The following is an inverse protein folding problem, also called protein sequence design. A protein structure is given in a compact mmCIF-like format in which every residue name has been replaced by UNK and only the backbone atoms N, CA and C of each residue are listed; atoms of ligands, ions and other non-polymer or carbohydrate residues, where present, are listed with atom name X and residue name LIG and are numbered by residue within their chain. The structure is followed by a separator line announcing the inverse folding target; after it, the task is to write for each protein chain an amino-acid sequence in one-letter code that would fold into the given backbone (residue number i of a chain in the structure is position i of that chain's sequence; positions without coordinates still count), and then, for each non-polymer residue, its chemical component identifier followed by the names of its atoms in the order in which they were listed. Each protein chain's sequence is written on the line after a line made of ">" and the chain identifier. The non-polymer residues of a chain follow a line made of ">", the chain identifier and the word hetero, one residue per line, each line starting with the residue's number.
data_IF_551043111908
#
_entry.id   IF_551043111908
#
_cell.length_a   1.000
_cell.length_b   1.000
_cell.length_c   1.000
_cell.angle_alpha   90.00
_cell.angle_beta   90.00
_cell.angle_gamma   90.00
#
_symmetry.space_group_name_H-M   'P 1'
#
loop_
_entity.id
_entity.type
_entity.pdbx_description
1 polymer ?
#
# COMPACT_ATOMS: atom_id res chain seq x y z
N UNK A 1 59.11 32.97 29.14
CA UNK A 1 59.58 33.10 27.42
C UNK A 1 57.95 32.73 26.84
N UNK A 2 57.80 33.80 26.49
CA UNK A 2 56.53 33.65 25.25
C UNK A 2 57.49 33.36 24.10
N UNK A 3 56.72 33.34 22.67
CA UNK A 3 55.91 31.89 22.30
C UNK A 3 55.97 31.77 20.84
N UNK A 4 54.98 30.63 20.06
CA UNK A 4 54.45 30.37 19.31
C UNK A 4 54.31 29.87 18.38
N UNK A 5 52.92 29.26 18.42
CA UNK A 5 52.92 28.52 16.97
C UNK A 5 52.02 27.03 16.45
N UNK A 6 50.59 27.67 16.98
CA UNK A 6 49.36 26.75 16.31
C UNK A 6 49.85 26.17 14.99
N UNK A 7 48.80 25.10 14.90
CA UNK A 7 48.35 24.41 13.74
C UNK A 7 47.43 23.14 13.51
N UNK A 8 46.55 22.85 13.80
CA UNK A 8 45.52 22.43 12.66
C UNK A 8 46.04 21.13 12.16
N UNK A 9 45.47 20.07 12.15
CA UNK A 9 45.44 19.37 11.25
C UNK A 9 45.33 18.95 9.58
N UNK A 10 46.00 18.87 9.19
CA UNK A 10 45.57 19.15 7.67
C UNK A 10 45.54 17.72 7.13
N UNK A 11 44.12 17.17 6.73
CA UNK A 11 43.70 16.11 5.30
C UNK A 11 44.92 16.30 4.54
N UNK A 12 46.00 15.18 4.32
CA UNK A 12 46.49 15.41 2.99
C UNK A 12 45.74 14.09 2.49
N UNK A 13 45.33 14.23 1.19
CA UNK A 13 44.79 13.50 0.41
C UNK A 13 46.06 12.59 -0.20
N UNK A 14 45.92 11.00 -0.17
CA UNK A 14 46.89 10.17 -0.75
C UNK A 14 46.16 10.37 -1.77
N UNK A 15 47.21 11.19 -2.45
CA UNK A 15 47.52 10.99 -4.39
C UNK A 15 47.73 9.91 -4.13
N UNK A 16 47.17 8.73 -4.84
CA UNK A 16 47.66 7.30 -5.51
C UNK A 16 48.11 7.87 -6.15
N UNK A 17 49.75 7.56 -6.23
CA UNK A 17 50.58 7.78 -7.55
C UNK A 17 50.57 6.23 -7.60
N UNK A 18 49.81 5.89 -8.84
CA UNK A 18 49.54 4.31 -9.01
C UNK A 18 51.39 4.01 -9.35
N UNK A 19 51.70 3.44 -8.06
CA UNK A 19 53.15 2.55 -8.68
C UNK A 19 52.58 1.40 -9.46
N UNK A 20 53.44 1.92 -10.98
CA UNK A 20 53.61 1.04 -12.13
C UNK A 20 53.88 -0.08 -12.15
N UNK A 21 53.56 -1.39 -11.50
CA UNK A 21 54.09 -2.48 -11.09
C UNK A 21 55.49 -2.85 -11.78
N UNK A 22 56.64 -2.59 -11.07
CA UNK A 22 57.79 -2.82 -12.14
C UNK A 22 57.49 -4.41 -12.63
N UNK A 23 57.58 -4.33 -14.21
CA UNK A 23 57.17 -5.93 -14.88
C UNK A 23 58.72 -6.72 -14.42
N UNK A 24 57.93 -7.99 -13.88
CA UNK A 24 58.81 -8.74 -13.83
C UNK A 24 59.83 -9.01 -15.17
N UNK A 25 61.59 -8.62 -14.97
CA UNK A 25 62.47 -8.56 -16.02
C UNK A 25 63.39 -9.98 -15.31
N UNK A 26 63.11 -10.73 -16.21
CA UNK A 26 63.85 -11.90 -16.33
C UNK A 26 65.29 -11.42 -16.09
N UNK A 27 66.72 -12.41 -15.45
CA UNK A 27 67.86 -11.94 -15.20
C UNK A 27 68.25 -12.69 -16.92
N UNK A 28 67.99 -13.48 -16.99
CA UNK A 28 68.14 -14.87 -17.98
C UNK A 28 67.85 -13.90 -19.62
N UNK A 29 66.56 -13.45 -19.63
CA UNK A 29 66.38 -13.02 -20.87
C UNK A 29 66.50 -11.08 -21.68
N UNK A 30 67.46 -10.98 -21.71
CA UNK A 30 68.24 -9.62 -21.70
C UNK A 30 68.01 -9.19 -23.08
N UNK A 31 67.75 -7.88 -23.78
CA UNK A 31 67.49 -7.72 -25.51
C UNK A 31 66.16 -7.92 -25.89
N UNK A 32 66.58 -8.06 -26.99
CA UNK A 32 65.51 -8.90 -28.32
C UNK A 32 65.48 -10.26 -28.07
N UNK A 33 64.73 -10.87 -27.74
CA UNK A 33 64.43 -12.27 -27.55
C UNK A 33 63.36 -12.79 -28.45
N UNK A 34 63.49 -14.08 -29.10
CA UNK A 34 63.12 -14.29 -29.67
C UNK A 34 61.51 -14.89 -28.88
N UNK A 35 60.07 -14.70 -29.54
CA UNK A 35 58.72 -15.04 -28.43
C UNK A 35 58.61 -16.67 -29.77
N UNK A 36 58.62 -17.46 -29.96
CA UNK A 36 57.88 -18.36 -31.12
C UNK A 36 56.77 -18.52 -30.40
N UNK A 37 56.37 -18.33 -29.00
CA UNK A 37 54.95 -18.88 -28.42
C UNK A 37 53.83 -18.05 -29.30
N UNK A 38 54.44 -16.66 -29.75
CA UNK A 38 53.48 -15.83 -30.36
C UNK A 38 52.99 -16.33 -31.76
N UNK A 39 53.82 -17.00 -32.00
CA UNK A 39 53.45 -17.76 -33.48
C UNK A 39 53.18 -19.24 -33.51
N UNK A 40 52.53 -19.52 -32.39
CA UNK A 40 52.28 -20.91 -32.23
C UNK A 40 50.73 -21.14 -32.21
N UNK A 41 49.55 -22.31 -33.56
CA UNK A 41 48.70 -22.15 -33.25
C UNK A 41 47.70 -22.21 -32.08
N UNK A 42 48.32 -22.83 -31.22
CA UNK A 42 48.23 -23.14 -30.01
C UNK A 42 47.80 -21.82 -29.11
N UNK A 43 48.59 -20.83 -29.13
CA UNK A 43 48.46 -19.75 -29.10
C UNK A 43 47.05 -19.23 -29.46
N UNK A 44 46.76 -19.28 -30.49
CA UNK A 44 45.50 -18.51 -31.14
C UNK A 44 44.49 -18.68 -30.91
N UNK A 45 44.60 -19.94 -30.52
CA UNK A 45 43.18 -20.76 -29.65
C UNK A 45 43.20 -20.32 -28.48
N UNK A 46 43.70 -19.90 -27.56
CA UNK A 46 43.64 -19.40 -26.33
C UNK A 46 42.99 -17.88 -26.52
N UNK A 47 43.64 -16.54 -27.88
CA UNK A 47 42.97 -15.57 -27.94
C UNK A 47 41.33 -15.65 -28.23
N UNK A 48 41.26 -16.84 -29.35
CA UNK A 48 39.67 -17.01 -29.65
C UNK A 48 38.74 -17.10 -28.56
N UNK A 49 39.31 -17.80 -27.41
CA UNK A 49 38.68 -18.15 -26.31
C UNK A 49 38.51 -16.91 -25.46
N UNK A 50 39.25 -15.97 -25.03
CA UNK A 50 39.29 -14.91 -24.39
C UNK A 50 38.28 -14.03 -25.36
N UNK A 51 38.31 -13.66 -26.61
CA UNK A 51 37.35 -13.23 -27.48
C UNK A 51 36.09 -13.51 -27.17
N UNK A 52 35.86 -15.00 -27.01
CA UNK A 52 34.31 -15.39 -26.63
C UNK A 52 34.07 -15.02 -25.49
N UNK A 53 34.95 -15.13 -24.47
CA UNK A 53 34.50 -14.29 -22.98
C UNK A 53 34.38 -13.43 -23.12
N UNK A 54 34.99 -12.25 -23.35
CA UNK A 54 34.75 -11.13 -23.73
C UNK A 54 33.35 -10.51 -24.66
N UNK A 55 33.22 -11.49 -25.40
CA UNK A 55 31.87 -11.00 -26.29
C UNK A 55 30.59 -11.57 -25.48
N UNK A 56 30.91 -12.84 -24.76
CA UNK A 56 29.70 -12.94 -23.55
C UNK A 56 29.75 -11.74 -22.87
N UNK A 57 30.92 -11.41 -21.71
CA UNK A 57 30.39 -10.41 -21.10
C UNK A 57 29.91 -9.02 -21.50
N UNK A 58 30.41 -8.66 -22.48
CA UNK A 58 29.64 -7.09 -23.47
C UNK A 58 28.30 -7.34 -23.52
N UNK A 59 28.09 -8.99 -24.51
CA UNK A 59 26.23 -9.31 -24.39
C UNK A 59 25.46 -9.08 -22.87
N UNK A 60 26.32 -9.57 -22.01
CA UNK A 60 26.02 -9.91 -20.68
C UNK A 60 25.38 -8.13 -20.09
N UNK A 61 26.71 -7.47 -20.50
CA UNK A 61 26.34 -6.19 -19.61
C UNK A 61 24.98 -5.32 -20.72
N UNK A 62 25.24 -5.20 -22.29
CA UNK A 62 24.20 -4.97 -22.88
C UNK A 62 22.76 -5.54 -22.66
N UNK A 63 23.09 -7.02 -22.12
CA UNK A 63 21.27 -7.34 -21.72
C UNK A 63 20.74 -6.81 -20.58
N UNK A 64 21.87 -6.37 -19.91
CA UNK A 64 21.69 -5.85 -18.19
C UNK A 64 21.44 -4.66 -18.32
N UNK A 65 21.68 -3.57 -19.44
CA UNK A 65 21.44 -2.40 -20.11
C UNK A 65 19.78 -1.93 -20.15
N UNK A 66 19.82 -3.66 -21.30
CA UNK A 66 18.38 -3.27 -21.96
C UNK A 66 17.31 -3.90 -20.80
N UNK A 67 17.70 -4.53 -19.99
CA UNK A 67 16.96 -4.93 -19.08
C UNK A 67 16.65 -3.51 -17.79
N UNK A 68 17.43 -2.98 -17.52
CA UNK A 68 17.33 -1.99 -16.74
C UNK A 68 16.39 -0.78 -17.49
N UNK A 69 16.97 -0.55 -18.63
CA UNK A 69 16.01 0.75 -19.42
C UNK A 69 14.37 0.43 -19.39
N UNK A 70 14.38 -1.59 -19.78
CA UNK A 70 12.07 -1.52 -19.66
C UNK A 70 11.96 -1.36 -17.90
N UNK A 71 12.57 -2.03 -17.18
CA UNK A 71 12.78 -1.70 -15.68
C UNK A 71 12.02 0.15 -15.40
N UNK A 72 13.03 1.22 -16.10
CA UNK A 72 13.14 2.12 -15.66
C UNK A 72 11.74 3.21 -16.63
N UNK A 73 11.90 2.37 -17.50
CA UNK A 73 10.35 2.96 -18.56
C UNK A 73 9.08 3.25 -17.75
N UNK A 74 8.29 2.68 -17.22
CA UNK A 74 7.22 3.09 -16.29
C UNK A 74 7.15 3.82 -15.34
N UNK A 75 8.94 3.88 -14.53
CA UNK A 75 9.07 5.03 -13.44
C UNK A 75 9.49 6.37 -13.90
N UNK A 76 9.25 6.52 -15.49
CA UNK A 76 9.71 7.62 -16.28
C UNK A 76 8.22 8.96 -16.33
N UNK A 77 8.59 10.32 -15.40
CA UNK A 77 7.76 11.25 -15.06
C UNK A 77 6.83 11.49 -16.11
N UNK A 78 5.99 11.36 -16.33
CA UNK A 78 4.93 12.08 -17.23
C UNK A 78 4.33 13.32 -17.10
N UNK A 79 3.98 14.56 -17.76
CA UNK A 79 4.02 15.57 -17.52
C UNK A 79 2.34 15.40 -16.35
N UNK A 80 2.29 16.18 -15.68
CA UNK A 80 1.44 16.27 -14.53
C UNK A 80 1.23 17.34 -13.49
N UNK A 81 0.35 17.52 -13.11
CA UNK A 81 0.05 18.91 -12.40
C UNK A 81 -0.66 18.65 -11.08
N UNK A 82 -0.41 19.11 -9.72
CA UNK A 82 -0.41 19.57 -8.47
C UNK A 82 -2.16 19.89 -8.10
N UNK A 83 -3.30 19.30 -7.73
CA UNK A 83 -4.61 19.94 -7.80
C UNK A 83 -5.20 19.90 -6.36
N UNK A 84 -4.24 19.12 -5.67
CA UNK A 84 -4.72 18.68 -4.01
C UNK A 84 -3.12 18.80 -3.39
N UNK A 85 -3.35 19.20 -2.29
CA UNK A 85 -1.75 19.05 -1.05
C UNK A 85 -2.78 19.36 0.28
N UNK A 86 -2.40 18.21 1.12
CA UNK A 86 -2.81 18.35 2.42
C UNK A 86 -1.44 18.24 3.35
N UNK A 87 -1.37 18.89 3.99
CA UNK A 87 -0.20 18.67 5.13
C UNK A 87 -0.72 18.60 6.38
N UNK A 88 -2.03 18.35 6.53
CA UNK A 88 -2.97 17.94 8.44
C UNK A 88 -1.96 18.98 8.73
N UNK A 89 -2.57 20.61 8.85
CA UNK A 89 -2.30 21.46 10.12
C UNK A 89 -2.71 21.11 11.21
N UNK A 90 -2.18 21.51 12.02
CA UNK A 90 -2.32 21.39 13.91
C UNK A 90 -3.45 21.60 14.19
N UNK A 91 -4.49 21.05 14.75
CA UNK A 91 -5.88 21.32 15.11
C UNK A 91 -6.80 20.28 14.74
N UNK A 92 -7.71 20.51 13.88
CA UNK A 92 -8.93 19.47 13.63
C UNK A 92 -8.51 19.66 12.34
N UNK A 93 -8.84 18.36 11.49
CA UNK A 93 -9.40 17.69 10.48
C UNK A 93 -10.08 18.83 9.36
N UNK A 94 -9.54 19.26 8.44
CA UNK A 94 -10.29 20.03 7.22
C UNK A 94 -11.31 19.40 6.36
N UNK A 95 -12.41 19.95 7.36
CA UNK A 95 -14.16 19.07 6.63
C UNK A 95 -13.90 19.75 4.95
N UNK A 96 -13.48 20.84 4.85
CA UNK A 96 -13.60 21.27 3.37
C UNK A 96 -12.76 20.47 2.41
N UNK A 97 -11.68 19.35 2.81
CA UNK A 97 -10.87 18.38 2.40
C UNK A 97 -11.31 16.99 2.38
N UNK A 98 -12.13 16.81 3.51
CA UNK A 98 -11.89 15.21 4.08
C UNK A 98 -13.65 15.57 4.46
N UNK A 99 -13.98 14.09 4.63
CA UNK A 99 -15.47 13.59 4.72
C UNK A 99 -15.33 12.73 5.75
N UNK A 100 -15.87 12.74 6.87
CA UNK A 100 -16.11 10.94 7.46
C UNK A 100 -16.90 10.22 7.35
N UNK A 101 -16.55 9.35 7.24
CA UNK A 101 -17.39 8.22 7.67
C UNK A 101 -17.55 7.02 8.37
N UNK A 102 -19.00 7.33 9.36
CA UNK A 102 -19.31 6.93 10.24
C UNK A 102 -20.18 5.87 10.81
N UNK A 103 -19.73 4.54 10.98
CA UNK A 103 -20.60 3.61 10.82
C UNK A 103 -20.05 2.29 11.84
N UNK A 104 -21.41 1.61 11.70
CA UNK A 104 -21.01 0.20 12.79
C UNK A 104 -21.06 -1.18 11.91
N UNK A 105 -21.08 -0.99 10.72
CA UNK A 105 -21.49 -2.46 9.74
C UNK A 105 -20.21 -3.06 9.24
N UNK A 106 -19.03 -2.50 10.00
CA UNK A 106 -17.85 -2.69 9.60
C UNK A 106 -17.37 -2.34 8.09
N UNK A 107 -17.68 -2.08 6.84
CA UNK A 107 -17.88 -1.76 5.83
C UNK A 107 -17.68 -2.58 4.83
N UNK A 108 -18.25 -3.84 5.25
CA UNK A 108 -18.44 -4.91 4.11
C UNK A 108 -17.07 -6.13 4.87
N UNK A 109 -16.25 -5.79 5.70
CA UNK A 109 -15.12 -6.72 6.13
C UNK A 109 -15.30 -7.09 7.64
N UNK A 110 -16.50 -7.32 8.22
CA UNK A 110 -16.73 -7.56 8.99
C UNK A 110 -16.11 -6.94 10.22
N UNK A 111 -15.04 -6.10 10.32
CA UNK A 111 -14.22 -5.38 11.12
C UNK A 111 -15.09 -4.92 12.50
N UNK A 112 -13.88 -5.30 13.57
CA UNK A 112 -14.88 -5.38 15.14
C UNK A 112 -14.94 -3.65 15.71
N UNK A 113 -14.25 -2.92 15.06
CA UNK A 113 -14.60 -1.15 14.81
C UNK A 113 -15.61 -0.93 14.50
N UNK A 114 -15.92 0.41 15.17
CA UNK A 114 -17.02 1.03 14.60
C UNK A 114 -16.38 2.95 14.27
N UNK A 115 -16.60 3.54 13.42
CA UNK A 115 -16.10 4.68 12.87
C UNK A 115 -16.67 5.88 13.28
N UNK A 116 -15.61 7.25 14.19
CA UNK A 116 -16.06 8.20 14.57
C UNK A 116 -15.38 9.66 14.11
N UNK A 117 -16.07 10.38 14.61
CA UNK A 117 -15.16 11.99 14.78
C UNK A 117 -14.66 12.10 15.40
N UNK A 118 -14.43 11.64 16.69
CA UNK A 118 -14.11 11.46 17.71
C UNK A 118 -12.34 12.38 18.29
N UNK A 119 -12.22 13.28 18.57
CA UNK A 119 -10.79 13.63 18.77
C UNK A 119 -9.69 12.52 19.37
N UNK A 120 -10.49 11.47 20.29
CA UNK A 120 -9.61 10.73 20.16
C UNK A 120 -9.08 9.66 19.60
N UNK A 121 -9.91 9.46 18.21
CA UNK A 121 -9.53 8.36 17.23
C UNK A 121 -8.96 9.13 16.48
N UNK A 122 -9.67 10.30 16.18
CA UNK A 122 -8.79 11.35 14.54
C UNK A 122 -8.81 12.70 14.79
N UNK A 123 -7.69 12.90 15.17
CA UNK A 123 -6.94 14.52 15.33
C UNK A 123 -5.20 14.94 14.66
N UNK A 124 -5.36 16.06 14.19
CA UNK A 124 -3.99 16.57 13.81
C UNK A 124 -3.09 17.32 14.41
N UNK A 125 -2.05 17.23 14.81
CA UNK A 125 -0.69 17.58 15.29
C UNK A 125 0.30 17.99 14.57
N UNK A 126 1.44 18.41 14.86
CA UNK A 126 2.22 18.81 14.43
C UNK A 126 3.21 17.65 13.08
N UNK A 127 2.70 16.74 13.85
CA UNK A 127 3.36 15.28 12.96
C UNK A 127 2.12 14.81 11.84
N UNK A 128 1.10 15.39 11.75
CA UNK A 128 0.32 15.41 10.55
C UNK A 128 -0.97 14.71 11.41
N UNK A 129 -1.73 14.06 10.16
CA UNK A 129 -3.10 13.70 10.56
C UNK A 129 -2.93 12.45 11.63
N UNK A 130 -3.49 11.75 12.50
CA UNK A 130 -3.68 10.52 13.37
C UNK A 130 -4.79 10.04 13.63
N UNK A 131 -4.79 8.31 13.02
CA UNK A 131 -6.23 7.39 13.09
C UNK A 131 -5.50 6.43 14.08
N UNK A 132 -6.37 6.87 15.54
CA UNK A 132 -5.84 5.75 16.71
C UNK A 132 -6.86 4.95 17.19
N UNK A 133 -7.03 3.84 17.30
CA UNK A 133 -7.78 3.05 18.06
C UNK A 133 -7.83 3.48 19.27
N UNK A 134 -9.37 3.45 19.96
CA UNK A 134 -9.12 3.45 21.11
C UNK A 134 -10.69 2.24 21.43
N UNK A 135 -10.37 2.08 22.80
CA UNK A 135 -11.98 0.79 23.47
C UNK A 135 -12.87 1.18 23.32
N UNK A 136 -13.94 1.22 22.81
CA UNK A 136 -15.21 1.50 23.23
C UNK A 136 -15.83 1.25 24.66
N UNK A 137 -14.94 0.92 25.35
CA UNK A 137 -15.84 1.42 27.20
C UNK A 137 -14.72 2.24 27.68
N UNK A 138 -13.75 2.69 27.26
CA UNK A 138 -12.68 3.55 27.79
C UNK A 138 -13.05 5.05 27.77
N UNK A 139 -13.75 5.31 25.88
CA UNK A 139 -14.01 6.71 25.38
C UNK A 139 -15.23 6.86 26.00
N UNK A 140 -16.00 5.80 26.19
CA UNK A 140 -17.92 6.18 25.80
C UNK A 140 -18.22 5.80 27.36
N UNK A 141 -19.93 6.19 27.76
CA UNK A 141 -20.54 5.29 28.79
C UNK A 141 -20.85 4.28 28.76
N UNK A 142 -20.06 3.30 27.44
CA UNK A 142 -20.95 1.80 27.24
C UNK A 142 -20.16 1.40 28.15
N UNK A 143 -20.73 0.14 29.67
CA UNK A 143 -19.84 -0.62 30.26
C UNK A 143 -19.52 -1.91 29.34
N UNK A 144 -18.35 -2.58 29.99
CA UNK A 144 -18.21 -4.20 29.27
C UNK A 144 -19.05 -5.03 29.84
N UNK A 145 -20.11 -4.72 30.47
CA UNK A 145 -21.33 -5.81 30.55
C UNK A 145 -22.35 -5.70 29.51
N UNK A 146 -22.65 -3.81 29.26
CA UNK A 146 -23.38 -3.69 27.93
C UNK A 146 -22.52 -3.73 26.51
N UNK A 147 -21.46 -4.32 26.40
CA UNK A 147 -20.83 -4.62 25.36
C UNK A 147 -21.26 -5.65 24.89
N UNK A 148 -21.12 -6.71 26.02
CA UNK A 148 -22.16 -8.34 25.49
C UNK A 148 -23.31 -8.59 25.54
N UNK A 149 -24.34 -7.29 26.25
CA UNK A 149 -25.51 -7.74 26.43
C UNK A 149 -26.19 -6.60 27.19
N UNK A 150 -27.70 -6.97 26.13
CA UNK A 150 -28.25 -5.92 26.32
C UNK A 150 -28.38 -4.05 26.65
N UNK A 151 -27.72 -3.80 24.97
CA UNK A 151 -27.24 -2.74 25.21
C UNK A 151 -27.57 -2.52 23.20
N UNK A 152 -28.01 -0.95 23.24
CA UNK A 152 -28.45 -0.46 21.79
C UNK A 152 -27.41 1.23 21.81
N UNK A 153 -26.75 0.97 20.58
CA UNK A 153 -25.64 1.82 20.40
C UNK A 153 -26.49 2.14 18.79
N UNK A 154 -26.71 3.64 18.62
CA UNK A 154 -28.06 3.98 18.21
C UNK A 154 -27.12 5.44 17.18
N UNK A 155 -26.53 5.36 16.17
CA UNK A 155 -25.94 6.68 15.47
C UNK A 155 -26.57 7.74 14.96
N UNK A 156 -27.97 6.73 14.39
CA UNK A 156 -29.07 7.80 14.19
C UNK A 156 -29.62 8.82 15.08
N UNK A 157 -29.78 8.46 16.12
CA UNK A 157 -30.77 9.07 17.47
C UNK A 157 -29.25 10.06 17.76
N UNK A 158 -28.13 9.91 17.96
CA UNK A 158 -26.79 10.93 17.75
C UNK A 158 -27.01 11.39 16.94
N UNK A 159 -27.63 11.26 15.40
CA UNK A 159 -26.94 12.72 14.59
C UNK A 159 -25.74 12.27 14.11
N UNK A 160 -25.07 11.35 14.46
CA UNK A 160 -23.11 11.33 14.08
C UNK A 160 -23.08 10.08 12.19
N UNK A 161 -23.98 9.19 12.52
CA UNK A 161 -23.92 8.18 11.41
C UNK A 161 -24.27 8.82 10.03
N UNK A 162 -23.09 8.31 9.04
CA UNK A 162 -22.96 9.22 7.26
C UNK A 162 -23.59 8.17 6.99
N UNK A 163 -24.06 6.68 6.96
CA UNK A 163 -24.45 5.99 6.18
C UNK A 163 -26.21 5.88 6.07
N UNK A 164 -26.84 5.52 4.90
CA UNK A 164 -27.95 5.92 4.70
C UNK A 164 -28.95 4.21 5.27
N UNK A 165 -28.08 3.54 5.39
CA UNK A 165 -28.78 2.19 6.08
C UNK A 165 -29.08 2.01 7.20
N UNK A 166 -30.36 2.11 8.12
CA UNK A 166 -30.05 1.75 9.47
C UNK A 166 -29.55 0.51 10.30
N UNK A 167 -29.18 -0.30 8.87
CA UNK A 167 -28.22 -1.38 9.78
C UNK A 167 -26.96 -1.16 9.80
N UNK A 168 -26.49 -0.04 9.38
CA UNK A 168 -24.72 0.66 9.48
C UNK A 168 -24.89 1.33 10.61
N UNK A 169 -26.39 2.07 11.25
CA UNK A 169 -26.47 2.87 12.09
C UNK A 169 -26.55 2.78 13.39
N UNK A 170 -27.17 1.27 13.34
CA UNK A 170 -27.34 1.08 15.02
C UNK A 170 -27.13 -0.65 15.14
N UNK A 171 -26.39 -1.10 16.48
CA UNK A 171 -25.92 -1.77 17.06
C UNK A 171 -26.78 -2.41 18.06
N UNK A 172 -26.93 -3.94 18.04
CA UNK A 172 -27.68 -4.27 19.49
C UNK A 172 -26.74 -5.84 20.07
N UNK A 173 -26.28 -5.45 21.30
CA UNK A 173 -26.04 -6.80 21.65
C UNK A 173 -26.96 -7.32 22.92
N UNK A 174 -26.76 -9.04 22.37
CA UNK A 174 -27.39 -9.95 22.64
C UNK A 174 -26.32 -11.26 23.22
N UNK A 175 -26.93 -11.73 24.29
CA UNK A 175 -25.75 -12.81 24.90
C UNK A 175 -26.19 -14.43 24.23
N UNK A 176 -27.52 -14.14 23.96
CA UNK A 176 -28.32 -15.37 23.34
C UNK A 176 -27.61 -15.71 21.52
N UNK A 177 -27.26 -14.53 21.03
CA UNK A 177 -27.04 -14.20 19.54
C UNK A 177 -25.75 -14.31 19.31
N UNK A 178 -25.30 -14.11 20.21
CA UNK A 178 -23.57 -13.65 19.78
C UNK A 178 -23.17 -12.29 19.12
N UNK A 179 -23.93 -11.35 19.05
CA UNK A 179 -24.08 -9.95 18.60
C UNK A 179 -23.50 -9.17 19.68
N UNK A 180 -22.40 -8.16 19.54
CA UNK A 180 -22.04 -7.91 20.73
C UNK A 180 -21.96 -5.76 20.18
N UNK A 181 -21.74 -5.11 21.01
CA UNK A 181 -21.20 -3.58 20.37
C UNK A 181 -19.99 -3.29 19.99
N UNK A 182 -19.52 -3.77 18.37
CA UNK A 182 -18.06 -3.68 18.17
C UNK A 182 -17.43 -2.86 19.34
N UNK A 183 -16.16 -3.56 19.89
CA UNK A 183 -15.06 -3.34 21.25
C UNK A 183 -14.60 -2.20 20.81
N UNK A 184 -14.15 -1.65 19.27
CA UNK A 184 -13.35 -0.92 19.34
C UNK A 184 -13.77 0.38 18.36
N UNK A 185 -13.10 1.66 19.01
CA UNK A 185 -13.74 2.96 18.11
C UNK A 185 -12.09 3.14 17.30
N UNK A 186 -12.58 3.70 15.73
CA UNK A 186 -11.60 4.08 15.20
C UNK A 186 -11.90 5.34 14.13
N UNK A 187 -11.49 5.71 13.19
CA UNK A 187 -11.68 6.37 12.76
C UNK A 187 -11.53 5.95 10.82
N UNK A 188 -12.45 6.78 10.23
CA UNK A 188 -12.36 6.26 8.35
C UNK A 188 -13.10 7.71 7.71
N UNK A 189 -12.03 8.11 6.55
CA UNK A 189 -11.92 9.58 6.24
C UNK A 189 -12.20 9.30 4.48
N UNK A 190 -12.45 10.05 3.82
CA UNK A 190 -12.09 10.49 2.44
C UNK A 190 -12.07 11.75 1.69
N UNK A 191 -12.29 11.79 0.24
CA UNK A 191 -11.90 12.98 -0.49
C UNK A 191 -13.15 12.81 -1.22
N UNK A 192 -14.27 12.28 -1.44
CA UNK A 192 -15.70 12.12 -1.96
C UNK A 192 -16.19 13.27 -1.97
N UNK A 193 -16.73 13.87 -3.44
CA UNK A 193 -17.61 15.02 -3.50
C UNK A 193 -16.56 16.53 -3.40
N UNK A 194 -14.85 16.03 -3.07
CA UNK A 194 -13.92 16.90 -2.71
C UNK A 194 -12.93 16.86 -3.68
N UNK A 195 -12.34 15.87 -3.86
CA UNK A 195 -11.16 15.70 -4.79
C UNK A 195 -11.22 14.49 -5.14
N UNK A 196 -11.62 13.79 -6.28
CA UNK A 196 -11.34 12.26 -7.21
C UNK A 196 -10.05 13.15 -8.13
N UNK A 197 -9.36 11.73 -9.15
CA UNK A 197 -8.74 11.64 -9.76
C UNK A 197 -9.34 10.73 -11.09
N UNK A 198 -8.99 10.83 -12.23
CA UNK A 198 -8.69 10.02 -13.40
C UNK A 198 -7.16 10.22 -14.01
N UNK A 199 -6.55 9.42 -13.78
CA UNK A 199 -5.21 9.20 -14.51
C UNK A 199 -4.38 10.62 -13.66
N UNK A 200 -3.29 10.44 -13.30
CA UNK A 200 -2.11 11.11 -12.17
C UNK A 200 -1.03 10.39 -11.37
N UNK A 201 -1.00 10.98 -10.58
CA UNK A 201 -0.19 10.27 -9.59
C UNK A 201 -1.03 11.08 -7.91
N UNK A 202 -0.66 9.86 -6.79
CA UNK A 202 -1.01 10.14 -5.75
C UNK A 202 0.21 9.47 -5.04
N UNK A 203 0.43 10.87 -3.66
CA UNK A 203 1.39 10.18 -2.97
C UNK A 203 1.04 10.55 -1.48
N UNK A 204 0.89 9.33 -0.50
CA UNK A 204 0.26 9.60 0.75
C UNK A 204 1.68 9.30 1.59
N UNK A 205 2.32 10.29 2.28
CA UNK A 205 3.48 9.88 3.55
C UNK A 205 2.79 9.65 4.75
N UNK A 206 3.17 8.32 5.37
CA UNK A 206 2.47 7.75 6.49
C UNK A 206 3.48 6.81 7.25
N UNK A 207 3.13 7.04 8.60
CA UNK A 207 3.74 5.87 9.35
C UNK A 207 2.86 4.73 9.81
N UNK A 208 2.97 3.65 9.86
CA UNK A 208 1.46 2.44 10.02
C UNK A 208 1.68 2.13 11.67
N UNK A 209 0.72 1.94 12.04
CA UNK A 209 0.19 1.28 13.18
C UNK A 209 1.30 0.26 13.92
N UNK A 210 1.05 -0.31 14.78
CA UNK A 210 1.76 -1.49 15.28
C UNK A 210 0.72 -1.73 16.66
N UNK A 211 0.56 -3.38 16.70
CA UNK A 211 -0.58 -4.10 17.11
C UNK A 211 -1.26 -5.02 16.39
N UNK A 212 -1.63 -6.39 17.31
CA UNK A 212 -2.38 -7.27 16.61
C UNK A 212 -3.38 -6.57 16.34
N UNK A 213 -4.34 -7.36 15.54
CA UNK A 213 -5.26 -7.40 14.66
C UNK A 213 -5.56 -5.86 14.25
N UNK A 214 -4.79 -4.83 13.83
CA UNK A 214 -4.68 -3.52 13.19
C UNK A 214 -4.73 -3.78 11.97
N UNK A 215 -5.70 -3.10 10.81
CA UNK A 215 -5.28 -2.90 9.62
C UNK A 215 -5.72 -1.23 9.27
N UNK A 216 -4.51 -0.98 8.54
CA UNK A 216 -4.20 0.27 8.18
C UNK A 216 -4.29 0.49 6.56
N UNK A 217 -5.03 1.26 6.11
CA UNK A 217 -5.84 1.15 4.83
C UNK A 217 -5.31 2.61 4.04
N UNK A 218 -4.70 2.83 2.95
CA UNK A 218 -4.59 4.37 1.85
C UNK A 218 -5.31 3.30 0.41
N UNK A 219 -6.32 3.97 0.38
CA UNK A 219 -6.75 3.46 -0.99
C UNK A 219 -7.74 4.02 -1.34
N UNK A 220 -8.21 3.75 -2.56
CA UNK A 220 -9.46 4.45 -3.58
C UNK A 220 -10.64 3.90 -3.93
N UNK A 221 -11.87 4.43 -4.21
CA UNK A 221 -12.75 3.84 -4.68
C UNK A 221 -13.21 4.73 -5.72
N UNK A 222 -14.00 4.37 -6.58
CA UNK A 222 -14.61 5.26 -7.44
C UNK A 222 -15.82 6.32 -7.40
N UNK A 223 -15.62 8.04 -8.00
CA UNK A 223 -16.48 8.49 -7.27
C UNK A 223 -18.15 8.35 -7.46
N UNK A 224 -18.22 7.49 -9.17
CA UNK A 224 -19.60 6.73 -9.47
C UNK A 224 -19.89 5.42 -9.37
N UNK A 225 -20.42 4.52 -9.00
CA UNK A 225 -20.45 3.28 -9.65
C UNK A 225 -20.88 2.87 -11.05
N UNK A 226 -20.00 3.24 -12.22
CA UNK A 226 -20.62 3.29 -13.51
C UNK A 226 -21.30 2.26 -14.12
N UNK A 227 -20.22 1.47 -13.32
CA UNK A 227 -20.59 -0.38 -13.66
C UNK A 227 -21.08 -0.78 -13.23
N UNK A 228 -21.95 -0.54 -11.32
CA UNK A 228 -22.60 -0.56 -10.69
C UNK A 228 -21.65 -1.06 -9.70
N UNK A 229 -22.55 -1.90 -8.40
CA UNK A 229 -22.00 -1.92 -7.18
C UNK A 229 -20.72 -2.79 -6.99
N UNK A 230 -19.75 -2.60 -6.11
CA UNK A 230 -18.21 -3.35 -6.26
C UNK A 230 -18.34 -4.79 -6.25
N UNK A 231 -17.56 -5.35 -7.56
CA UNK A 231 -16.40 -4.68 -7.58
C UNK A 231 -16.46 -4.36 -8.96
N UNK A 232 -17.42 -4.24 -9.30
CA UNK A 232 -17.51 -3.86 -11.12
C UNK A 232 -17.22 -2.52 -11.15
N UNK A 233 -17.34 -1.22 -10.29
CA UNK A 233 -16.81 -0.11 -10.75
C UNK A 233 -15.02 -0.01 -10.01
N UNK A 234 -14.30 -0.76 -9.47
CA UNK A 234 -13.05 -1.11 -9.29
C UNK A 234 -12.94 -0.54 -8.09
N UNK A 235 -12.22 -0.95 -7.01
CA UNK A 235 -11.07 -0.74 -6.09
C UNK A 235 -9.40 -0.65 -6.39
N UNK A 236 -8.85 0.83 -5.67
CA UNK A 236 -7.55 0.97 -5.73
C UNK A 236 -7.18 0.91 -4.42
N UNK A 237 -6.19 -0.39 -3.67
CA UNK A 237 -5.60 -0.21 -2.85
C UNK A 237 -4.16 -0.16 -3.05
N UNK A 238 -4.12 1.14 -2.45
CA UNK A 238 -2.08 1.89 -2.11
C UNK A 238 -1.18 1.18 -1.63
N UNK A 239 -2.23 0.81 -0.29
CA UNK A 239 -1.38 -0.25 0.79
C UNK A 239 -2.20 -0.41 1.78
N UNK A 240 -2.02 -1.78 2.24
CA UNK A 240 -2.94 -2.36 3.13
C UNK A 240 -1.72 -3.06 3.64
N UNK A 241 -1.68 -3.09 5.44
CA UNK A 241 -0.93 -3.79 6.02
C UNK A 241 -1.85 -3.95 7.51
N UNK A 242 -0.77 -5.14 7.90
CA UNK A 242 -1.43 -5.83 9.11
C UNK A 242 -0.40 -5.73 10.65
N UNK A 243 -0.86 -4.80 11.64
CA UNK A 243 -0.28 -4.55 12.69
C UNK A 243 0.69 -5.22 13.73
N UNK A 244 0.28 -6.59 13.20
CA UNK A 244 0.78 -7.92 13.61
C UNK A 244 2.43 -7.87 13.44
N UNK A 245 3.06 -8.75 14.58
CA UNK A 245 4.27 -8.82 14.47
C UNK A 245 5.01 -9.72 13.29
N UNK A 246 6.31 -9.57 12.85
CA UNK A 246 7.00 -9.67 11.94
C UNK A 246 7.00 -11.00 11.96
N UNK A 247 6.93 -11.99 13.03
CA UNK A 247 6.74 -13.78 13.03
C UNK A 247 5.07 -13.80 12.19
N UNK A 248 3.87 -12.89 12.20
CA UNK A 248 2.49 -13.20 11.66
C UNK A 248 3.07 -13.35 10.14
N UNK A 249 2.18 -14.58 9.41
CA UNK A 249 2.44 -14.26 7.72
C UNK A 249 1.69 -12.76 6.97
N UNK A 250 2.60 -12.44 6.90
CA UNK A 250 2.18 -10.87 6.30
C UNK A 250 2.19 -9.78 7.30
N UNK A 251 2.65 -9.69 8.35
CA UNK A 251 2.76 -9.04 9.20
C UNK A 251 3.13 -7.21 9.01
N UNK A 252 3.32 -6.71 9.56
CA UNK A 252 3.91 -5.12 9.71
C UNK A 252 5.07 -4.64 9.18
N UNK A 253 5.58 -5.80 8.83
CA UNK A 253 7.01 -6.02 7.79
C UNK A 253 6.63 -5.85 6.04
N UNK A 254 5.34 -6.68 6.03
CA UNK A 254 4.81 -6.54 4.69
C UNK A 254 3.26 -5.41 4.44
N UNK A 255 3.26 -4.68 3.48
CA UNK A 255 2.16 -4.85 2.97
C UNK A 255 1.67 -4.98 1.20
N UNK A 256 0.71 -4.64 1.01
CA UNK A 256 -0.32 -5.17 -0.31
C UNK A 256 -0.54 -4.46 -0.73
N UNK A 257 -0.62 -3.91 -2.08
CA UNK A 257 -1.00 -3.17 -2.80
C UNK A 257 -2.36 -3.89 -3.77
N UNK A 258 -3.56 -3.39 -4.46
CA UNK A 258 -4.31 -4.89 -4.83
C UNK A 258 -5.15 -3.43 -5.95
N UNK A 259 -5.81 -4.08 -6.65
CA UNK A 259 -6.70 -3.68 -7.74
C UNK A 259 -7.91 -4.59 -7.67
N UNK A 260 -9.20 -4.99 -6.85
CA UNK A 260 -10.25 -5.20 -7.38
C UNK A 260 -11.30 -5.01 -8.39
N UNK A 261 -11.76 -5.87 -8.74
CA UNK A 261 -12.53 -5.81 -9.84
C UNK A 261 -12.80 -7.24 -10.30
N UNK A 262 -14.34 -7.39 -10.20
CA UNK A 262 -15.00 -8.45 -11.23
C UNK A 262 -16.66 -8.15 -11.43
N UNK A 263 -17.16 -9.17 -12.02
CA UNK A 263 -18.71 -9.27 -12.53
C UNK A 263 -19.54 -9.00 -11.14
N UNK A 264 -19.20 -9.57 -10.10
CA UNK A 264 -19.34 -9.57 -8.57
C UNK A 264 -18.41 -9.56 -7.67
N UNK A 265 -19.31 -9.51 -6.35
CA UNK A 265 -18.52 -9.85 -5.07
C UNK A 265 -17.61 -11.49 -4.99
N UNK A 266 -18.40 -12.61 -5.66
CA UNK A 266 -18.09 -13.83 -5.23
C UNK A 266 -17.18 -14.20 -6.61
N UNK A 267 -16.77 -13.23 -7.64
CA UNK A 267 -16.03 -13.20 -8.80
C UNK A 267 -15.08 -11.93 -8.96
N UNK A 268 -14.87 -11.37 -7.52
CA UNK A 268 -13.37 -10.63 -7.48
C UNK A 268 -12.00 -11.10 -7.73
N UNK A 269 -11.76 -10.82 -8.80
CA UNK A 269 -10.45 -11.16 -9.37
C UNK A 269 -8.99 -10.75 -8.88
N UNK A 270 -9.33 -10.16 -7.94
CA UNK A 270 -7.89 -9.10 -6.91
C UNK A 270 -6.74 -9.84 -6.88
N UNK A 271 -6.70 -11.08 -6.87
CA UNK A 271 -5.89 -12.18 -7.13
C UNK A 271 -4.64 -11.99 -8.52
N UNK A 272 -5.25 -11.66 -8.91
CA UNK A 272 -4.75 -11.24 -10.59
C UNK A 272 -3.72 -9.72 -10.47
N UNK A 273 -4.02 -9.04 -9.75
CA UNK A 273 -3.78 -7.97 -9.61
C UNK A 273 -3.34 -7.41 -8.22
N UNK A 274 -2.53 -8.53 -7.41
CA UNK A 274 -2.46 -7.66 -6.17
C UNK A 274 -0.48 -8.29 -6.23
N UNK A 275 0.07 -7.35 -5.31
CA UNK A 275 1.65 -7.61 -5.39
C UNK A 275 1.90 -7.31 -3.77
N UNK A 276 3.02 -7.64 -3.52
CA UNK A 276 3.66 -7.78 -1.48
C UNK A 276 4.35 -7.06 -1.87
N UNK A 277 4.85 -6.52 -1.05
CA UNK A 277 5.95 -5.76 -0.86
C UNK A 277 6.47 -5.52 0.79
N UNK A 278 7.80 -6.42 0.69
CA UNK A 278 8.23 -7.17 1.96
C UNK A 278 9.51 -6.11 2.42
N UNK A 279 9.60 -5.32 3.93
CA UNK A 279 10.85 -5.17 3.86
C UNK A 279 11.78 -6.05 4.57
N UNK A 280 13.15 -6.02 4.11
CA UNK A 280 14.24 -7.57 4.67
C UNK A 280 14.71 -7.10 6.16
N UNK A 281 14.51 -5.76 6.48
CA UNK A 281 15.25 -5.28 7.73
C UNK A 281 14.45 -3.88 8.43
N UNK A 282 13.72 -4.11 9.58
CA UNK A 282 12.85 -3.22 9.91
C UNK A 282 11.47 -3.65 9.50
N UNK A 283 10.91 -2.44 10.07
CA UNK A 283 9.35 -2.89 9.32
C UNK A 283 8.89 -1.17 8.92
N UNK A 284 7.18 -1.65 8.53
CA UNK A 284 6.96 -0.07 8.43
C UNK A 284 6.20 0.85 9.53
N UNK A 285 6.95 0.33 10.58
CA UNK A 285 6.01 1.42 11.71
C UNK A 285 7.25 2.08 12.67
N UNK A 286 8.64 1.83 12.02
CA UNK A 286 9.93 2.74 12.44
C UNK A 286 9.76 3.95 12.15
N UNK A 287 8.92 4.42 10.75
CA UNK A 287 9.12 5.73 10.29
C UNK A 287 8.12 6.29 9.13
N UNK A 288 8.37 6.84 8.69
CA UNK A 288 7.81 7.57 7.61
C UNK A 288 7.86 7.15 5.98
N UNK A 289 6.95 6.48 5.57
CA UNK A 289 6.80 6.11 4.33
C UNK A 289 6.50 6.78 3.23
N UNK A 290 6.36 7.42 2.17
CA UNK A 290 5.91 7.33 0.84
C UNK A 290 5.27 6.07 -0.06
N UNK A 291 4.02 6.42 0.26
CA UNK A 291 3.02 5.14 -0.74
C UNK A 291 2.47 6.12 -1.81
N UNK A 292 2.94 5.56 -3.00
CA UNK A 292 2.84 6.13 -4.00
C UNK A 292 1.61 5.23 -5.38
N UNK A 293 1.27 5.80 -5.82
CA UNK A 293 0.20 5.55 -6.58
C UNK A 293 0.37 6.49 -8.13
N UNK A 294 0.99 5.49 -9.53
CA UNK A 294 0.76 6.27 -10.78
C UNK A 294 -0.06 5.56 -11.71
N UNK A 295 -1.04 6.60 -12.64
CA UNK A 295 -1.47 5.49 -13.56
C UNK A 295 -2.48 6.59 -14.30
N UNK A 296 -2.65 5.82 -15.77
CA UNK A 296 -3.04 6.25 -16.94
C UNK A 296 -3.71 5.42 -17.52
N UNK A 297 -4.12 5.80 -18.48
CA UNK A 297 -5.35 5.20 -19.18
C UNK A 297 -4.53 3.75 -19.72
N UNK A 298 -3.02 3.46 -19.91
CA UNK A 298 -2.35 2.24 -20.45
C UNK A 298 -2.12 1.20 -19.07
N UNK A 299 -1.52 1.65 -17.81
CA UNK A 299 -1.44 1.15 -16.73
C UNK A 299 -1.35 2.12 -15.16
N UNK A 300 -1.86 1.12 -14.40
CA UNK A 300 -1.36 1.17 -12.93
C UNK A 300 0.12 0.53 -12.16
N UNK A 301 0.67 1.77 -11.47
CA UNK A 301 1.75 1.43 -10.91
C UNK A 301 1.89 1.62 -10.00
N UNK A 302 2.30 1.10 -8.49
CA UNK A 302 2.53 1.58 -7.27
C UNK A 302 4.00 1.25 -6.87
N UNK A 303 4.20 2.39 -5.73
CA UNK A 303 5.43 2.03 -5.28
C UNK A 303 5.81 2.54 -3.54
N UNK A 304 6.81 2.42 -3.03
CA UNK A 304 7.27 3.22 -2.13
C UNK A 304 8.58 3.82 -1.85
N UNK A 305 8.17 4.75 -1.11
CA UNK A 305 9.69 6.17 -1.46
C UNK A 305 9.77 6.73 -2.42
N UNK A 306 10.32 5.36 -3.61
CA UNK A 306 11.27 5.98 -4.47
C UNK A 306 10.30 5.20 -5.44
N UNK A 307 10.02 5.44 -6.90
CA UNK A 307 9.26 5.84 -7.89
C UNK A 307 10.28 4.31 -8.49
N UNK A 308 11.93 3.75 -8.44
CA UNK A 308 11.80 3.11 -8.66
C UNK A 308 11.72 1.67 -7.91
N UNK A 309 11.26 2.00 -6.58
CA UNK A 309 11.02 0.69 -5.43
C UNK A 309 9.65 0.13 -6.07
N UNK A 310 9.23 0.03 -7.18
CA UNK A 310 8.25 -1.20 -7.52
C UNK A 310 7.25 -1.82 -6.66
N UNK A 311 6.43 -1.70 -6.30
CA UNK A 311 5.78 -2.91 -5.37
C UNK A 311 4.17 -3.75 -6.72
N UNK A 312 3.40 -2.78 -7.23
CA UNK A 312 2.43 -3.14 -8.36
C UNK A 312 2.47 -2.67 -9.78
N UNK A 313 2.70 -2.94 -10.57
CA UNK A 313 2.88 -2.99 -11.99
C UNK A 313 1.61 -3.97 -12.63
N UNK A 314 0.32 -2.77 -13.20
CA UNK A 314 -0.33 -3.68 -14.32
C UNK A 314 -0.57 -2.35 -15.51
N UNK A 315 -0.24 -3.26 -16.47
CA UNK A 315 -0.25 -2.97 -17.61
C UNK A 315 -2.06 -3.62 -18.29
N UNK A 316 -2.34 -2.34 -19.34
CA UNK A 316 -3.57 -2.51 -19.62
C UNK A 316 -2.99 -2.76 -21.59
N UNK A 317 -4.12 -3.24 -21.67
CA UNK A 317 -4.32 -4.25 -22.74
C UNK A 317 -5.79 -4.12 -23.55
N UNK A 318 -5.57 -3.44 -25.10
CA UNK A 318 -7.22 -3.45 -25.36
C UNK A 318 -7.46 -4.61 -25.78
N UNK A 319 -6.40 -5.54 -26.38
CA UNK A 319 -6.57 -6.87 -27.02
C UNK A 319 -6.91 -7.86 -25.42
N UNK A 320 -6.67 -7.38 -24.64
CA UNK A 320 -7.53 -8.62 -23.25
C UNK A 320 -7.84 -7.25 -22.49
N UNK A 321 -8.82 -6.94 -22.42
CA UNK A 321 -9.58 -6.32 -20.96
C UNK A 321 -9.75 -6.93 -19.75
N UNK A 322 -9.88 -6.33 -18.48
CA UNK A 322 -10.28 -6.69 -17.40
C UNK A 322 -11.57 -8.43 -17.60
N UNK A 323 -12.82 -8.12 -18.63
CA UNK A 323 -13.44 -9.24 -18.90
C UNK A 323 -12.44 -10.52 -19.03
N UNK A 324 -11.50 -10.29 -20.30
CA UNK A 324 -10.83 -11.08 -20.85
C UNK A 324 -10.11 -11.65 -19.89
N UNK A 325 -9.43 -11.12 -18.84
CA UNK A 325 -8.23 -10.92 -18.20
C UNK A 325 -8.42 -12.10 -16.89
N UNK A 326 -10.01 -12.20 -16.04
CA UNK A 326 -10.70 -12.59 -15.43
C UNK A 326 -11.17 -13.80 -16.09
N UNK A 327 -11.41 -14.22 -16.98
CA UNK A 327 -11.54 -15.57 -17.64
C UNK A 327 -13.35 -15.58 -17.25
N UNK A 328 -14.22 -14.68 -17.65
CA UNK A 328 -15.31 -14.40 -16.53
C UNK A 328 -16.29 -15.28 -18.07
N UNK A 329 -16.17 -15.67 -19.11
CA UNK A 329 -16.71 -15.94 -20.28
C UNK A 329 -17.66 -17.19 -19.75
N UNK A 330 -18.45 -17.29 -19.70
CA UNK A 330 -19.61 -18.47 -19.27
C UNK A 330 -19.47 -18.69 -18.06
N UNK A 331 -19.24 -17.96 -16.81
CA UNK A 331 -18.99 -17.81 -15.68
C UNK A 331 -20.91 -17.92 -15.00
N UNK A 332 -21.34 -18.24 -14.18
CA UNK A 332 -22.77 -18.11 -13.89
C UNK A 332 -22.92 -17.68 -12.42
N UNK A 333 -23.78 -17.07 -12.17
CA UNK A 333 -24.08 -17.18 -10.72
C UNK A 333 -25.93 -17.43 -10.45
N UNK A 334 -26.12 -18.45 -9.65
CA UNK A 334 -27.54 -18.70 -9.19
C UNK A 334 -28.24 -18.79 -10.86
N UNK A 335 -27.46 -19.64 -11.02
CA UNK A 335 -27.54 -20.63 -12.52
C UNK A 335 -27.98 -19.00 -13.79
N UNK A 336 -28.00 -18.35 -13.31
CA UNK A 336 -27.95 -16.88 -14.54
C UNK A 336 -26.31 -16.80 -14.64
N UNK A 337 -26.31 -16.70 -16.14
CA UNK A 337 -25.20 -16.31 -17.10
C UNK A 337 -24.52 -14.63 -16.89
N UNK A 338 -23.24 -14.89 -16.45
CA UNK A 338 -22.96 -13.37 -15.84
C UNK A 338 -22.38 -12.50 -17.46
N UNK A 339 -22.87 -11.32 -17.22
CA UNK A 339 -22.68 -10.25 -18.34
C UNK A 339 -21.72 -9.38 -18.14
N UNK A 340 -20.78 -9.14 -19.28
CA UNK A 340 -19.90 -8.32 -18.82
C UNK A 340 -20.56 -6.92 -18.86
N UNK A 341 -19.89 -6.48 -17.30
CA UNK A 341 -20.48 -5.05 -16.94
C UNK A 341 -19.75 -3.80 -17.56
N UNK A 342 -19.04 -4.52 -18.28
CA UNK A 342 -17.47 -3.41 -19.18
C UNK A 342 -17.85 -3.20 -20.63
N UNK A 343 -19.15 -4.07 -21.38
CA UNK A 343 -19.19 -3.93 -22.23
C UNK A 343 -19.38 -2.47 -23.15
N UNK A 344 -20.15 -1.51 -22.30
CA UNK A 344 -20.33 -0.48 -22.94
C UNK A 344 -19.03 0.53 -22.46
N UNK A 345 -18.34 0.27 -21.44
CA UNK A 345 -16.85 1.49 -21.69
C UNK A 345 -16.43 1.66 -23.15
N UNK A 346 -16.25 2.95 -22.93
CA UNK A 346 -15.39 4.13 -23.79
C UNK A 346 -13.82 3.72 -23.83
N UNK A 347 -13.42 2.56 -23.15
CA UNK A 347 -11.80 2.99 -23.02
C UNK A 347 -11.32 2.07 -23.97
N UNK A 348 -10.20 2.81 -24.76
CA UNK A 348 -9.47 2.27 -25.64
C UNK A 348 -8.52 1.62 -25.22
N UNK A 349 -8.21 1.10 -24.47
CA UNK A 349 -7.08 0.03 -23.57
C UNK A 349 -7.69 -0.52 -23.15
N UNK A 350 -8.64 -1.46 -23.12
CA UNK A 350 -9.15 -1.93 -22.25
C UNK A 350 -9.14 -2.28 -20.59
N UNK A 351 -9.20 -0.70 -20.00
CA UNK A 351 -8.65 -0.42 -18.93
C UNK A 351 -9.90 -0.28 -17.30
N UNK A 352 -11.34 -0.49 -17.82
CA UNK A 352 -12.03 -0.47 -17.08
C UNK A 352 -11.85 -1.69 -16.44
N UNK A 353 -12.63 -1.77 -14.95
CA UNK A 353 -13.16 -0.33 -14.21
C UNK A 353 -12.42 1.11 -13.90
N UNK A 354 -11.13 0.52 -13.82
CA UNK A 354 -9.83 1.86 -13.98
C UNK A 354 -9.77 3.06 -14.89
N UNK A 355 -10.86 3.40 -15.78
CA UNK A 355 -11.24 4.31 -16.25
C UNK A 355 -12.29 5.44 -16.07
N UNK A 356 -12.39 5.46 -14.82
CA UNK A 356 -13.28 6.42 -13.86
C UNK A 356 -12.17 7.33 -13.19
N UNK A 357 -13.01 7.98 -12.48
CA UNK A 357 -12.47 9.02 -11.65
C UNK A 357 -12.63 8.37 -9.99
N UNK A 358 -11.57 8.46 -9.25
CA UNK A 358 -11.77 7.59 -7.91
C UNK A 358 -11.01 8.85 -6.76
N UNK A 359 -11.32 8.48 -5.84
CA UNK A 359 -11.12 9.57 -4.19
C UNK A 359 -10.67 8.35 -3.49
N UNK A 360 -9.69 9.22 -2.63
CA UNK A 360 -9.07 8.94 -1.69
C UNK A 360 -10.06 8.78 -0.79
N UNK A 361 -8.97 7.26 0.25
CA UNK A 361 -9.32 6.86 1.66
C UNK A 361 -8.62 6.60 2.42
N UNK A 362 -8.88 7.05 3.91
CA UNK A 362 -8.20 6.32 5.01
C UNK A 362 -8.61 5.99 6.03
N UNK A 363 -7.92 5.17 6.40
CA UNK A 363 -8.77 4.25 7.77
C UNK A 363 -7.52 3.30 8.54
N UNK A 364 -8.08 3.39 9.74
CA UNK A 364 -7.70 2.09 11.01
C UNK A 364 -8.58 0.98 11.16
N UNK A 365 -9.17 -0.13 10.46
CA UNK A 365 -9.88 -0.98 10.68
C UNK A 365 -9.09 -1.76 11.91
N UNK A 366 -9.66 -2.84 12.94
CA UNK A 366 -9.21 -3.62 13.68
C UNK A 366 -9.97 -4.92 13.77
N UNK A 367 -9.91 -5.59 13.63
CA UNK A 367 -10.04 -7.71 13.33
C UNK A 367 -10.66 -7.68 11.63
N UNK A 368 -11.17 -8.45 11.64
CA UNK A 368 -12.11 -8.66 10.18
C UNK A 368 -12.86 -9.86 10.14
N UNK A 369 -13.44 -10.18 9.40
CA UNK A 369 -14.04 -11.69 9.27
C UNK A 369 -14.26 -12.23 7.76
N UNK A 370 -13.56 -11.19 7.03
CA UNK A 370 -13.16 -11.69 5.63
C UNK A 370 -11.98 -12.90 5.14
N UNK A 371 -11.25 -13.09 6.05
CA UNK A 371 -9.81 -13.43 5.69
C UNK A 371 -8.69 -12.95 5.71
N UNK A 372 -8.68 -11.66 6.44
CA UNK A 372 -7.74 -10.98 6.45
C UNK A 372 -6.66 -11.31 6.96
N UNK A 373 -7.00 -11.35 8.70
CA UNK A 373 -6.60 -11.89 8.79
C UNK A 373 -7.05 -13.84 9.25
N UNK A 374 -5.77 -14.78 9.15
CA UNK A 374 -5.57 -16.04 8.74
C UNK A 374 -5.94 -16.81 9.94
N UNK A 375 -7.36 -17.73 9.91
CA UNK A 375 -7.59 -18.74 10.79
C UNK A 375 -6.41 -19.57 11.22
N UNK A 376 -6.11 -19.88 12.27
CA UNK A 376 -5.44 -20.81 13.07
C UNK A 376 -4.08 -19.87 12.58
N UNK A 377 -3.66 -18.81 12.89
CA UNK A 377 -2.64 -18.42 12.71
C UNK A 377 -2.06 -17.39 13.79
N UNK A 378 -0.64 -16.91 14.45
CA UNK A 378 -0.44 -15.88 14.94
C UNK A 378 -1.20 -16.00 16.54
N UNK A 379 -2.00 -16.90 16.46
CA UNK A 379 -3.16 -16.77 17.96
C UNK A 379 -4.05 -16.35 17.95
N UNK A 380 -4.69 -16.11 16.48
CA UNK A 380 -5.58 -15.33 16.50
C UNK A 380 -6.79 -16.02 16.96
N UNK A 381 -7.82 -14.79 18.13
CA UNK A 381 -8.60 -15.50 19.26
C UNK A 381 -9.97 -16.06 18.26
N UNK A 382 -10.34 -15.40 17.28
CA UNK A 382 -11.69 -15.58 16.61
C UNK A 382 -11.38 -16.61 15.03
N UNK A 383 -12.90 -17.08 14.97
CA UNK A 383 -12.67 -17.72 13.81
C UNK A 383 -13.86 -17.01 12.54
N UNK A 384 -13.42 -16.94 11.09
CA UNK A 384 -14.48 -15.99 10.13
C UNK A 384 -15.94 -16.21 10.54
N UNK A 385 -16.05 -17.26 10.30
CA UNK A 385 -17.08 -17.49 10.32
C UNK A 385 -18.30 -17.90 11.40
N UNK A 386 -17.47 -17.29 12.57
CA UNK A 386 -18.42 -18.23 14.21
C UNK A 386 -19.48 -16.55 14.55
N UNK A 387 -20.11 -16.63 14.56
CA UNK A 387 -21.18 -15.33 14.71
C UNK A 387 -20.84 -14.81 15.96
N UNK A 388 -20.30 -15.16 16.66
CA UNK A 388 -19.74 -14.26 18.12
C UNK A 388 -18.16 -13.73 18.23
N UNK A 389 -17.77 -14.06 17.03
CA UNK A 389 -16.29 -13.52 16.53
C UNK A 389 -15.81 -12.32 17.35
N UNK A 390 -16.35 -11.02 17.23
CA UNK A 390 -16.29 -10.17 18.36
C UNK A 390 -15.94 -10.29 19.73
N UNK A 391 -16.99 -11.26 19.91
CA UNK A 391 -17.07 -11.91 21.64
C UNK A 391 -15.42 -12.44 21.83
N UNK A 392 -15.16 -13.54 21.25
CA UNK A 392 -13.77 -14.13 20.67
C UNK A 392 -12.46 -13.46 20.93
N UNK A 393 -12.71 -12.33 20.38
CA UNK A 393 -11.34 -10.97 20.04
C UNK A 393 -11.68 -10.77 21.42
N UNK A 394 -12.71 -10.14 21.98
CA UNK A 394 -12.39 -9.15 23.06
C UNK A 394 -12.09 -9.79 24.43
N UNK A 395 -12.78 -11.09 24.64
CA UNK A 395 -12.67 -11.92 25.47
C UNK A 395 -11.02 -12.43 25.82
N UNK A 396 -10.01 -12.05 24.66
CA UNK A 396 -8.58 -12.66 24.86
C UNK A 396 -7.87 -11.00 24.41
N UNK A 397 -8.63 -10.16 25.15
CA UNK A 397 -7.94 -8.27 25.33
C UNK A 397 -7.34 -8.56 25.87
N UNK A 398 -6.37 -9.15 26.86
CA UNK A 398 -5.31 -9.31 27.35
C UNK A 398 -4.09 -10.25 27.00
N UNK A 399 -4.66 -10.53 25.87
CA UNK A 399 -3.71 -11.21 25.10
C UNK A 399 -2.70 -10.00 23.92
N UNK A 400 -3.82 -9.67 23.41
CA UNK A 400 -3.68 -8.92 22.34
C UNK A 400 -3.51 -7.18 22.24
N UNK A 401 -4.30 -6.89 23.58
CA UNK A 401 -3.95 -5.05 23.72
C UNK A 401 -2.77 -4.84 24.23
N UNK A 402 -1.52 -5.78 25.04
CA UNK A 402 -0.34 -5.52 25.46
C UNK A 402 0.67 -5.29 24.05
N UNK A 403 0.33 -5.63 22.78
CA UNK A 403 0.97 -5.49 21.99
C UNK A 403 0.95 -4.35 20.86
N UNK A 404 -0.61 -3.20 21.33
CA UNK A 404 -0.80 -2.39 20.65
C UNK A 404 0.33 -1.15 21.09
N UNK A 405 0.85 -0.45 20.12
CA UNK A 405 1.59 0.36 20.65
C UNK A 405 0.68 1.71 21.65
N UNK A 406 2.43 2.33 22.10
CA UNK A 406 2.13 3.57 22.90
C UNK A 406 1.52 4.69 22.23
N UNK A 407 -0.06 5.50 22.82
CA UNK A 407 -0.34 6.66 22.01
C UNK A 407 0.11 6.88 20.60
N UNK A 408 0.46 7.46 19.80
CA UNK A 408 -0.40 7.35 18.42
C UNK A 408 0.97 6.22 17.41
N UNK A 409 1.43 5.26 18.03
CA UNK A 409 1.81 4.27 18.01
C UNK A 409 1.30 2.85 17.36
N UNK A 410 -0.18 2.68 17.97
CA UNK A 410 -1.29 2.15 17.97
C UNK A 410 -1.91 2.78 17.12
N UNK A 411 -1.85 3.42 16.76
CA UNK A 411 -2.56 4.26 14.91
C UNK A 411 -1.86 4.45 13.51
N UNK A 412 -2.17 5.07 12.51
CA UNK A 412 -1.46 5.46 11.37
C UNK A 412 -1.42 7.04 11.42
N UNK A 413 -0.36 7.38 11.27
CA UNK A 413 -0.29 8.80 11.78
C UNK A 413 0.36 9.24 9.88
N UNK A 414 -0.57 9.97 9.65
CA UNK A 414 -0.48 10.37 7.82
C UNK A 414 0.22 11.64 8.01
N UNK A 415 1.35 12.23 7.38
CA UNK A 415 2.35 13.13 7.36
C UNK A 415 1.62 14.24 6.24
N UNK A 416 0.98 13.63 5.13
CA UNK A 416 0.87 14.39 4.25
C UNK A 416 0.20 13.95 2.63
N UNK A 417 -1.05 14.15 1.77
CA UNK A 417 -1.42 13.49 0.79
C UNK A 417 -0.91 14.85 -0.53
N UNK A 418 -0.74 14.09 -1.63
CA UNK A 418 -0.88 15.28 -2.20
C UNK A 418 -1.06 14.39 -3.63
N UNK A 419 -2.07 14.81 -4.57
CA UNK A 419 -2.51 14.54 -5.84
C UNK A 419 -2.31 15.27 -6.90
N UNK A 420 -1.45 14.82 -8.21
CA UNK A 420 -1.46 15.40 -9.12
C UNK A 420 -1.98 14.63 -10.17
N UNK A 421 -3.25 15.46 -10.92
CA UNK A 421 -3.69 14.97 -12.71
C UNK A 421 -3.01 15.34 -13.58
N UNK A 422 -3.02 14.24 -14.49
CA UNK A 422 -2.38 13.81 -15.62
C UNK A 422 -2.46 15.53 -16.87
N UNK A 423 -1.39 15.66 -17.08
CA UNK A 423 -1.73 16.84 -18.04
C UNK A 423 -0.49 18.14 -17.74
N UNK A 424 -1.04 18.64 -18.58
CA UNK A 424 0.12 20.41 -18.49
C UNK A 424 -0.53 21.40 -17.61
N UNK A 425 0.35 22.19 -16.86
CA UNK A 425 -0.72 23.29 -16.08
C UNK A 425 -1.48 23.82 -16.68
N UNK A 426 -2.95 24.25 -16.55
CA UNK A 426 -3.40 25.00 -17.23
C UNK A 426 -3.90 24.77 -18.40
N UNK A 427 -4.07 23.44 -18.51
CA UNK A 427 -4.67 22.92 -20.14
C UNK A 427 -5.74 21.77 -19.52
N UNK A 428 -7.02 22.06 -19.31
CA UNK A 428 -8.05 21.44 -19.19
C UNK A 428 -7.83 19.90 -20.66
N UNK A 429 -6.64 19.16 -20.69
CA UNK A 429 -7.24 18.13 -21.48
C UNK A 429 -7.90 16.75 -20.63
N UNK A 430 -9.26 16.64 -21.02
CA UNK A 430 -9.91 15.53 -20.21
C UNK A 430 -9.64 14.34 -20.86
#
# INVERSE_FOLDING_TARGET
>A
MDPTGTSTPTHNSAVFTGKTRKRFVSYRLRGEYEKPWLEDPKFNRTKYNNYVVYVFIVIGVCLAGVVAYFKVQPALPTPICLIYEDKFDAGKLDESKWTYEVALNGFGTGSFDWTTTDSTNIYTDDKGLHIIPTLTNETTSITTDQLYNGYTLNLTADGTCTETSAASCVAHSNSTLGSMIPPVRSARINTKGKVGIRYGRVEVVAKLPRGDWIWPAIWMMPTDSVYGDWPKSGEIDIMESRGNPVSYPGGRDVYYSTLHWGPSSDLDAYWRTQAVRAKRRGDFTEGFHTYGLEWNAKHIYMYIDDRLTQVLYTKFHASKPFWEKGHFSGDSENNTLITNPWADSNSTTGNAPFDQEFYLILNVAIGAKNGWFLDGKGGKPWVDDATNAQWTFWDDADTWLPTWGEADSRGMTVRSVKVWQAGSCGTAEL
#
